data_IF_557608172922
#
_entry.id   IF_557608172922
#
_cell.length_a   1.000
_cell.length_b   1.000
_cell.length_c   1.000
_cell.angle_alpha   90.00
_cell.angle_beta   90.00
_cell.angle_gamma   90.00
#
_symmetry.space_group_name_H-M   'P 1'
#
loop_
_entity.id
_entity.type
_entity.pdbx_description
1 polymer ?
#
# COMPACT_ATOMS: atom_id res chain seq x y z
N UNK A 1 -21.48 -19.28 26.86
CA UNK A 1 -21.50 -18.55 26.04
C UNK A 1 -22.32 -17.59 24.79
N UNK A 2 -22.87 -16.99 24.49
CA UNK A 2 -23.91 -16.43 23.68
C UNK A 2 -22.76 -16.79 22.34
N UNK A 3 -23.36 -17.18 21.38
CA UNK A 3 -22.91 -17.60 20.05
C UNK A 3 -23.02 -16.40 19.05
N UNK A 4 -24.12 -15.53 19.44
CA UNK A 4 -24.05 -13.90 18.57
C UNK A 4 -22.58 -12.89 19.18
N UNK A 5 -21.91 -13.33 20.21
CA UNK A 5 -20.66 -12.66 20.95
C UNK A 5 -19.61 -12.95 19.79
N UNK A 6 -19.72 -14.20 19.19
CA UNK A 6 -18.21 -14.74 18.65
C UNK A 6 -18.29 -14.05 17.20
N UNK A 7 -19.69 -13.22 17.03
CA UNK A 7 -18.92 -13.45 15.54
C UNK A 7 -19.58 -12.16 15.75
N UNK A 8 -19.57 -11.03 16.62
CA UNK A 8 -18.98 -9.68 16.68
C UNK A 8 -17.94 -9.66 16.60
N UNK A 9 -17.22 -10.17 17.69
CA UNK A 9 -15.71 -10.14 17.86
C UNK A 9 -14.88 -10.59 16.42
N UNK A 10 -15.50 -11.58 16.00
CA UNK A 10 -14.95 -11.99 14.65
C UNK A 10 -14.74 -11.00 13.57
N UNK A 11 -15.77 -10.41 13.33
CA UNK A 11 -16.24 -8.82 12.70
C UNK A 11 -15.28 -8.16 12.94
N UNK A 12 -15.14 -7.47 14.12
CA UNK A 12 -14.78 -6.52 14.73
C UNK A 12 -13.26 -7.08 14.29
N UNK A 13 -12.55 -8.13 14.39
CA UNK A 13 -10.90 -8.71 14.24
C UNK A 13 -10.78 -8.49 12.76
N UNK A 14 -11.61 -8.83 11.44
CA UNK A 14 -11.20 -8.62 10.64
C UNK A 14 -11.46 -7.04 10.02
N UNK A 15 -12.38 -6.33 10.72
CA UNK A 15 -12.45 -4.84 10.38
C UNK A 15 -11.01 -3.89 10.89
N UNK A 16 -10.82 -4.55 12.30
CA UNK A 16 -9.86 -3.32 12.70
C UNK A 16 -8.05 -4.38 12.38
N UNK A 17 -8.23 -5.30 11.79
CA UNK A 17 -6.88 -5.70 11.25
C UNK A 17 -6.03 -5.05 10.23
N UNK A 18 -4.88 -5.10 9.86
CA UNK A 18 -3.59 -4.05 9.57
C UNK A 18 -2.55 -4.92 8.87
N UNK A 19 -2.05 -4.54 7.73
CA UNK A 19 -1.09 -5.13 7.54
C UNK A 19 0.33 -3.59 7.67
N UNK A 20 1.85 -3.96 7.91
CA UNK A 20 2.61 -3.30 7.93
C UNK A 20 3.34 -2.99 6.82
N UNK A 21 3.17 -1.79 6.11
CA UNK A 21 3.39 -1.54 4.63
C UNK A 21 4.77 -0.59 5.21
N UNK A 22 5.55 -0.99 4.06
CA UNK A 22 6.73 0.12 3.66
C UNK A 22 6.81 0.44 2.49
N UNK A 23 6.42 1.92 2.11
CA UNK A 23 6.50 2.59 0.82
C UNK A 23 7.79 3.09 0.74
N UNK A 24 9.31 3.10 -0.49
CA UNK A 24 9.64 3.51 -0.83
C UNK A 24 9.74 4.14 -2.30
N UNK A 25 10.06 4.83 -2.67
CA UNK A 25 10.60 5.60 -4.22
C UNK A 25 11.33 4.34 -5.28
N UNK A 26 11.29 4.58 -6.53
CA UNK A 26 11.92 3.65 -7.02
C UNK A 26 13.13 4.43 -7.58
N UNK A 27 14.14 3.99 -7.94
CA UNK A 27 15.37 4.19 -7.79
C UNK A 27 15.95 5.13 -8.81
N UNK A 28 14.96 5.10 -9.73
CA UNK A 28 15.10 6.00 -11.03
C UNK A 28 14.58 7.17 -10.59
N UNK A 29 14.03 7.65 -9.31
CA UNK A 29 13.33 8.78 -8.54
C UNK A 29 14.05 9.50 -7.00
N UNK A 30 14.72 8.96 -7.08
CA UNK A 30 15.83 9.18 -5.85
C UNK A 30 15.97 10.52 -5.55
N UNK A 31 16.32 11.16 -6.57
CA UNK A 31 16.05 12.65 -6.70
C UNK A 31 15.63 13.34 -6.08
N UNK A 32 14.02 12.92 -6.21
CA UNK A 32 12.63 13.99 -5.13
C UNK A 32 12.80 12.83 -3.37
N UNK A 33 13.19 11.96 -3.29
CA UNK A 33 13.41 11.24 -2.40
C UNK A 33 13.88 11.99 -1.09
N UNK A 34 13.23 12.90 -0.07
CA UNK A 34 13.62 13.05 1.21
C UNK A 34 13.96 12.31 2.44
N UNK A 35 12.77 11.17 2.08
CA UNK A 35 13.16 10.01 2.77
C UNK A 35 13.28 9.09 2.16
N UNK A 36 13.98 7.54 2.50
CA UNK A 36 14.74 6.40 1.69
C UNK A 36 13.42 5.89 1.95
N UNK A 37 12.26 5.51 3.03
CA UNK A 37 11.48 4.60 3.03
C UNK A 37 10.22 5.49 4.07
N UNK A 38 8.96 5.01 4.11
CA UNK A 38 7.60 5.63 5.01
C UNK A 38 7.15 4.36 5.18
N UNK A 39 7.03 4.18 6.91
CA UNK A 39 6.60 3.04 7.30
C UNK A 39 5.23 3.29 7.48
N UNK A 40 3.70 2.42 7.27
CA UNK A 40 2.47 2.48 7.42
C UNK A 40 1.71 1.10 7.84
N UNK A 41 0.96 0.75 8.84
CA UNK A 41 0.06 0.66 9.26
C UNK A 41 -1.41 0.56 8.54
N UNK A 42 -1.62 -0.10 7.19
CA UNK A 42 -2.93 0.07 6.63
C UNK A 42 -3.65 -1.04 7.10
N UNK A 43 -5.32 -0.68 6.91
CA UNK A 43 -6.38 -1.28 6.98
C UNK A 43 -6.27 -2.91 6.16
N UNK A 44 -6.83 -3.84 6.37
CA UNK A 44 -6.85 -4.87 4.69
C UNK A 44 -8.03 -4.82 4.27
N UNK A 45 -9.19 -3.99 5.46
CA UNK A 45 -10.42 -3.90 4.53
C UNK A 45 -10.65 -2.39 3.87
N UNK A 46 -9.47 -1.40 3.42
CA UNK A 46 -9.03 -0.35 2.54
C UNK A 46 -8.38 -0.61 1.61
N UNK A 47 -8.34 0.73 0.86
CA UNK A 47 -7.36 1.08 -0.78
C UNK A 47 -6.59 1.32 -0.53
N UNK A 48 -5.54 1.08 -1.40
CA UNK A 48 -4.08 1.97 -1.05
C UNK A 48 -4.33 3.16 -1.64
N UNK A 49 -5.19 3.89 -2.22
CA UNK A 49 -5.36 5.43 -3.16
C UNK A 49 -6.06 6.50 -1.74
N UNK A 50 -6.30 6.07 -0.53
CA UNK A 50 -6.47 6.86 0.47
C UNK A 50 -4.82 7.06 1.34
N UNK A 51 -4.05 6.39 1.95
CA UNK A 51 -2.97 6.45 2.16
C UNK A 51 -1.52 6.72 1.15
N UNK A 52 -2.07 6.83 -0.29
CA UNK A 52 -1.27 7.43 -1.15
C UNK A 52 -0.42 8.98 -1.17
N UNK A 53 -1.48 9.63 -0.78
CA UNK A 53 -1.03 10.97 -0.66
C UNK A 53 -0.25 11.08 0.28
N UNK A 54 -0.47 10.84 1.31
CA UNK A 54 0.33 10.71 2.66
C UNK A 54 1.37 9.93 3.03
N UNK A 55 1.55 8.99 2.30
CA UNK A 55 3.46 8.55 1.82
C UNK A 55 3.88 9.63 0.82
N UNK A 56 3.31 9.91 -0.15
CA UNK A 56 3.97 10.77 -1.25
C UNK A 56 4.87 11.37 -0.13
N UNK A 57 4.00 12.77 0.51
CA UNK A 57 4.14 13.73 0.89
C UNK A 57 5.43 13.62 1.82
N UNK A 58 5.83 12.16 2.61
CA UNK A 58 6.38 11.67 3.84
C UNK A 58 8.22 12.02 2.77
N UNK A 59 7.31 10.85 1.49
CA UNK A 59 8.80 10.49 1.04
C UNK A 59 9.40 11.70 0.21
N UNK A 60 8.65 12.70 -0.53
CA UNK A 60 9.16 13.85 -1.28
C UNK A 60 9.11 14.99 -0.01
N UNK A 61 8.76 15.14 0.82
CA UNK A 61 8.91 16.06 1.56
C UNK A 61 7.82 17.33 0.80
N UNK A 62 6.90 17.14 0.08
CA UNK A 62 6.02 17.58 -0.23
C UNK A 62 6.64 18.43 -2.34
N UNK A 63 7.73 17.93 -2.27
CA UNK A 63 8.45 18.41 -3.81
C UNK A 63 7.78 18.07 -4.76
N UNK A 64 6.82 17.02 -4.63
CA UNK A 64 6.79 15.94 -5.98
C UNK A 64 5.24 17.15 -6.32
N UNK A 65 5.54 17.47 -7.69
CA UNK A 65 4.72 18.40 -8.35
C UNK A 65 2.84 17.69 -8.67
N UNK A 66 1.88 17.82 -9.07
CA UNK A 66 1.21 17.80 -8.95
C UNK A 66 0.65 16.61 -10.04
N UNK A 67 1.49 16.69 -11.59
CA UNK A 67 1.57 15.97 -12.69
C UNK A 67 2.51 14.41 -11.97
N UNK A 68 3.08 14.24 -11.50
CA UNK A 68 3.88 13.27 -10.50
C UNK A 68 3.22 12.86 -9.77
N UNK A 69 2.27 13.38 -8.94
CA UNK A 69 1.38 12.80 -7.75
C UNK A 69 0.07 12.36 -8.59
N UNK A 70 -0.02 12.88 -9.92
CA UNK A 70 -1.43 11.82 -10.57
C UNK A 70 -0.78 11.12 -11.40
N UNK A 71 0.52 10.59 -11.76
CA UNK A 71 0.73 9.70 -12.56
C UNK A 71 1.39 8.62 -11.31
N UNK A 72 1.34 8.69 -10.07
CA UNK A 72 1.73 7.91 -9.00
C UNK A 72 0.88 6.42 -9.15
N UNK A 73 1.73 5.77 -9.05
CA UNK A 73 1.54 4.09 -8.59
C UNK A 73 2.51 3.33 -8.34
N UNK A 74 2.16 1.91 -7.81
CA UNK A 74 1.98 1.20 -6.88
C UNK A 74 2.84 -0.36 -7.60
N UNK A 75 3.96 -0.10 -7.45
CA UNK A 75 4.66 -1.79 -7.37
C UNK A 75 5.06 -2.88 -5.92
N UNK A 76 4.72 -4.54 -6.77
CA UNK A 76 5.43 -4.91 -5.81
C UNK A 76 5.59 -6.06 -6.44
N UNK A 77 7.11 -6.62 -6.62
CA UNK A 77 8.01 -8.23 -6.96
C UNK A 77 7.56 -7.58 -8.21
N UNK A 78 7.98 -6.67 -9.08
CA UNK A 78 7.81 -6.40 -10.47
C UNK A 78 7.06 -6.61 -11.18
N UNK A 79 5.89 -6.57 -10.50
CA UNK A 79 4.21 -6.19 -10.98
C UNK A 79 3.72 -5.30 -10.17
N UNK A 80 2.10 -5.23 -11.61
CA UNK A 80 1.82 -3.68 -11.30
C UNK A 80 0.59 -3.78 -9.65
N UNK A 81 0.22 -3.03 -9.16
CA UNK A 81 -0.46 -3.52 -7.86
C UNK A 81 -2.04 -2.90 -8.42
N UNK A 82 -3.01 -4.12 -8.72
CA UNK A 82 -4.53 -3.17 -8.85
C UNK A 82 -4.90 -2.66 -7.74
N UNK A 83 -4.58 -1.43 -7.56
CA UNK A 83 -5.49 -0.50 -6.10
C UNK A 83 -6.76 -0.38 -6.57
N UNK A 84 -7.35 -1.06 -6.87
CA UNK A 84 -9.30 -1.67 -7.22
C UNK A 84 -9.47 -2.56 -6.50
N UNK A 85 -8.36 -3.27 -6.14
CA UNK A 85 -8.55 -4.28 -5.31
C UNK A 85 -8.30 -3.90 -3.54
N UNK A 86 -9.13 -4.54 -2.54
CA UNK A 86 -8.33 -3.92 -1.24
C UNK A 86 -6.92 -4.24 -0.69
N UNK A 87 -6.39 -3.51 0.08
CA UNK A 87 -5.26 -3.70 0.32
C UNK A 87 -4.73 -5.59 1.17
N UNK A 88 -5.53 -5.51 2.04
CA UNK A 88 -6.07 -7.46 2.30
C UNK A 88 -5.94 -8.27 0.95
N UNK A 89 -6.67 -8.00 0.17
CA UNK A 89 -6.67 -9.12 -1.25
C UNK A 89 -5.74 -8.95 -1.16
N UNK A 90 -4.76 -7.87 -1.78
CA UNK A 90 -3.00 -7.71 -2.86
C UNK A 90 -2.55 -8.60 -1.93
N UNK A 91 -2.45 -8.11 -0.08
CA UNK A 91 -1.51 -8.52 0.26
C UNK A 91 -1.27 -10.26 0.19
N UNK A 92 -2.63 -10.64 0.02
CA UNK A 92 -3.25 -12.32 0.13
C UNK A 92 -2.64 -12.94 -1.10
N UNK A 93 -3.22 -12.40 -2.33
CA UNK A 93 -2.72 -12.65 -3.47
C UNK A 93 -1.13 -13.08 -3.87
N UNK A 94 -0.07 -11.67 -3.03
CA UNK A 94 0.86 -11.43 -2.96
C UNK A 94 1.66 -12.49 -2.35
N UNK A 95 1.02 -13.23 -1.40
CA UNK A 95 2.06 -13.96 -0.56
C UNK A 95 1.58 -15.26 -0.22
N UNK A 96 0.31 -15.64 -0.60
CA UNK A 96 -0.11 -16.87 -0.68
C UNK A 96 -0.13 -17.61 0.44
N UNK A 97 0.04 -18.74 0.31
CA UNK A 97 0.99 -19.51 1.49
C UNK A 97 1.93 -19.43 2.52
N UNK A 98 2.62 -18.29 2.17
CA UNK A 98 3.40 -18.75 2.62
C UNK A 98 4.09 -16.75 3.76
N UNK A 99 3.79 -16.96 4.78
CA UNK A 99 3.73 -15.75 5.70
C UNK A 99 4.34 -15.17 6.38
N UNK A 100 5.44 -14.73 5.64
CA UNK A 100 6.71 -14.42 6.17
C UNK A 100 6.26 -12.68 7.16
N UNK A 101 5.57 -12.96 8.47
CA UNK A 101 5.94 -12.06 9.64
C UNK A 101 6.92 -10.79 10.06
N UNK A 102 7.84 -11.60 9.60
CA UNK A 102 9.23 -10.90 10.00
C UNK A 102 9.07 -9.35 9.52
N UNK A 103 8.54 -9.36 8.15
CA UNK A 103 9.16 -8.09 7.42
C UNK A 103 7.91 -7.18 6.77
N UNK A 104 7.73 -5.97 6.65
CA UNK A 104 6.83 -5.10 5.88
C UNK A 104 6.47 -5.73 4.76
N UNK A 105 5.49 -4.82 4.01
CA UNK A 105 5.36 -5.64 2.93
C UNK A 105 5.75 -4.09 1.51
N UNK A 106 6.77 -4.26 1.47
CA UNK A 106 7.45 -3.48 0.29
C UNK A 106 6.66 -2.97 -0.84
N UNK A 107 6.13 -1.77 -0.68
CA UNK A 107 5.88 -1.38 -1.78
C UNK A 107 6.93 -0.17 -2.33
N UNK A 108 7.00 -0.50 -4.04
CA UNK A 108 7.26 0.64 -4.71
C UNK A 108 6.56 1.41 -5.25
N UNK A 109 6.81 2.97 -5.28
CA UNK A 109 6.27 3.93 -5.25
C UNK A 109 6.97 4.35 -6.97
N UNK A 110 6.16 4.51 -7.85
CA UNK A 110 6.48 5.14 -9.34
C UNK A 110 5.73 6.76 -9.79
N UNK A 111 6.21 7.24 -9.43
CA UNK A 111 5.90 8.62 -10.28
C UNK A 111 5.30 9.33 -11.56
N UNK A 112 5.94 8.54 -12.51
CA UNK A 112 5.76 8.73 -14.00
C UNK A 112 5.31 7.17 -14.84
N UNK A 113 5.39 7.31 -15.61
CA UNK A 113 4.94 6.11 -16.49
C UNK A 113 3.82 5.46 -15.80
N UNK A 114 3.10 5.97 -15.88
CA UNK A 114 1.70 5.67 -15.34
C UNK A 114 1.32 4.26 -15.99
N UNK A 115 1.38 2.80 -16.34
CA UNK A 115 0.30 1.99 -16.47
C UNK A 115 -0.96 1.88 -17.37
N UNK A 116 -0.84 1.63 -18.20
CA UNK A 116 -2.15 1.23 -19.18
C UNK A 116 -3.19 0.15 -18.74
N UNK A 117 -2.52 -0.80 -17.55
CA UNK A 117 -4.01 -1.54 -17.55
C UNK A 117 -4.45 -1.31 -16.28
N UNK A 118 -4.00 -0.06 -15.26
CA UNK A 118 -4.64 0.80 -14.30
C UNK A 118 -5.92 1.44 -14.40
N UNK A 119 -7.05 1.69 -13.89
CA UNK A 119 -7.90 2.30 -14.03
C UNK A 119 -7.33 3.73 -13.46
N UNK A 120 -8.02 5.00 -14.02
CA UNK A 120 -7.40 6.02 -13.39
C UNK A 120 -9.02 6.57 -12.70
#
# INVERSE_FOLDING_TARGET
MDPTSNDFEARRTIWDSKIPVEFALDSSESVLATQQSCFMMLPRASYFPVYLDKALRILTGGDASEEQLLNAWLQYDGQVLKWHYPIGVLYDIAHGTVFDQTSPWTIIVHLKNFPDELIR
#
